data_IF_913783057176
#
_entry.id   IF_913783057176
#
_cell.length_a   1.000
_cell.length_b   1.000
_cell.length_c   1.000
_cell.angle_alpha   90.00
_cell.angle_beta   90.00
_cell.angle_gamma   90.00
#
_symmetry.space_group_name_H-M   'P 1'
#
loop_
_entity.id
_entity.type
_entity.pdbx_description
1 polymer ?
#
# COMPACT_ATOMS: atom_id res chain seq x y z
N UNK A 1 11.63 3.08 -14.21
CA UNK A 1 10.24 2.67 -13.87
C UNK A 1 10.86 2.04 -12.94
N UNK A 2 10.15 1.78 -11.81
CA UNK A 2 10.83 1.03 -10.53
C UNK A 2 9.57 0.25 -9.11
N UNK A 3 10.24 -1.53 -9.46
CA UNK A 3 9.10 -2.04 -8.74
C UNK A 3 9.92 -2.60 -7.49
N UNK A 4 8.99 -3.49 -6.67
CA UNK A 4 9.48 -4.30 -5.87
C UNK A 4 8.83 -5.58 -5.76
N UNK A 5 8.87 -6.59 -5.53
CA UNK A 5 7.91 -7.74 -5.24
C UNK A 5 8.43 -7.68 -4.09
N UNK A 6 7.18 -8.25 -3.33
CA UNK A 6 7.31 -8.39 -1.57
C UNK A 6 6.55 -9.66 -0.98
N UNK A 7 6.62 -10.22 -0.18
CA UNK A 7 5.61 -11.60 0.34
C UNK A 7 4.70 -10.53 0.79
N UNK A 8 3.05 -10.97 0.69
CA UNK A 8 2.05 -10.28 1.44
C UNK A 8 1.76 -10.88 2.55
N UNK A 9 2.09 -9.75 3.47
CA UNK A 9 1.53 -9.87 4.66
C UNK A 9 0.54 -8.77 4.98
N UNK A 10 -0.40 -9.29 5.55
CA UNK A 10 -1.90 -8.88 6.18
C UNK A 10 -2.28 -9.28 7.70
N UNK A 11 -3.09 -8.37 8.80
CA UNK A 11 -3.83 -9.14 9.74
C UNK A 11 -4.93 -10.24 9.18
N UNK A 12 -5.56 -11.03 10.47
CA UNK A 12 -6.68 -11.78 9.60
C UNK A 12 -8.30 -10.90 9.50
N UNK A 13 -8.20 -9.59 9.70
CA UNK A 13 -9.12 -8.51 8.97
C UNK A 13 -9.00 -8.33 7.63
N UNK A 14 -7.80 -8.78 6.96
CA UNK A 14 -7.22 -8.47 5.08
C UNK A 14 -7.40 -6.66 5.35
N UNK A 15 -7.45 -6.07 5.91
CA UNK A 15 -7.76 -4.10 6.27
C UNK A 15 -6.47 -3.50 5.57
N UNK A 16 -4.76 -4.07 5.59
CA UNK A 16 -3.89 -3.44 5.14
C UNK A 16 -3.10 -4.65 4.50
N UNK A 17 -2.24 -3.77 3.77
CA UNK A 17 -0.61 -4.54 3.35
C UNK A 17 0.43 -3.94 4.23
N UNK A 18 1.39 -5.18 4.33
CA UNK A 18 2.67 -4.30 5.13
C UNK A 18 3.79 -4.10 3.77
N UNK A 19 4.21 -3.08 4.42
CA UNK A 19 5.34 -2.57 3.39
C UNK A 19 6.61 -2.43 3.81
N UNK A 20 6.79 -2.98 4.69
CA UNK A 20 8.19 -3.49 5.17
C UNK A 20 9.63 -3.09 4.09
N UNK A 21 9.14 -4.56 3.11
CA UNK A 21 10.19 -5.14 2.42
C UNK A 21 10.09 -3.91 1.21
N UNK A 22 9.26 -2.77 1.06
CA UNK A 22 9.36 -1.81 0.06
C UNK A 22 9.27 -0.71 0.52
N UNK A 23 9.94 -0.21 1.07
CA UNK A 23 10.08 1.27 2.10
C UNK A 23 10.95 2.21 1.07
N UNK A 24 11.83 1.72 0.65
CA UNK A 24 12.89 2.31 -0.60
C UNK A 24 12.18 2.76 -1.80
N UNK A 25 10.95 2.43 -2.13
CA UNK A 25 10.10 2.96 -3.43
C UNK A 25 9.50 4.48 -2.92
N UNK A 26 9.12 4.19 -1.63
CA UNK A 26 8.43 5.20 -1.96
C UNK A 26 8.83 6.90 -0.95
N UNK A 27 8.72 7.92 -1.34
CA UNK A 27 9.00 9.06 -1.49
C UNK A 27 8.65 9.52 0.28
N UNK A 28 10.02 9.77 1.17
CA UNK A 28 10.00 10.75 2.25
C UNK A 28 8.99 11.49 2.31
N UNK A 29 8.48 12.48 1.86
CA UNK A 29 7.37 12.90 2.32
C UNK A 29 6.13 12.49 2.00
N UNK A 30 5.65 11.06 1.61
CA UNK A 30 4.79 10.24 2.04
C UNK A 30 4.38 9.90 3.09
N UNK A 31 5.38 9.96 3.77
CA UNK A 31 5.91 9.32 5.32
C UNK A 31 5.31 10.08 6.35
N UNK A 32 3.47 9.53 6.95
CA UNK A 32 3.18 10.80 8.04
C UNK A 32 3.16 10.28 9.33
N UNK A 33 2.67 10.47 10.59
CA UNK A 33 2.80 10.14 12.03
C UNK A 33 1.59 9.25 12.02
N UNK A 34 1.68 8.70 13.58
CA UNK A 34 1.12 7.39 14.18
C UNK A 34 -0.61 7.86 14.11
N UNK A 35 -0.91 9.06 14.03
CA UNK A 35 -2.66 9.13 14.51
C UNK A 35 -3.06 10.29 13.28
N UNK A 36 -3.81 10.54 12.61
CA UNK A 36 -5.08 10.89 11.75
C UNK A 36 -4.74 12.35 11.72
N UNK A 37 -3.89 13.33 13.03
CA UNK A 37 -3.54 14.39 12.81
C UNK A 37 -2.56 14.85 12.26
N UNK A 38 -1.41 13.70 12.22
CA UNK A 38 -0.05 13.40 11.25
C UNK A 38 0.04 12.83 10.29
N UNK A 39 -0.98 14.00 9.20
CA UNK A 39 -0.58 13.10 8.16
C UNK A 39 0.69 13.96 7.35
N UNK A 40 1.01 12.65 6.49
CA UNK A 40 2.11 13.06 5.64
C UNK A 40 2.13 14.44 5.35
N UNK A 41 3.51 14.82 4.78
CA UNK A 41 3.16 16.05 3.66
C UNK A 41 2.44 16.10 2.51
N UNK A 42 2.82 14.95 1.52
CA UNK A 42 1.51 14.48 0.59
C UNK A 42 1.35 13.30 0.51
N UNK A 43 0.21 13.28 -0.32
CA UNK A 43 -0.52 11.98 -0.67
C UNK A 43 -0.19 11.42 -1.67
N UNK A 44 -0.34 9.99 -1.58
CA UNK A 44 0.38 9.30 -2.63
C UNK A 44 -1.25 8.34 -3.15
N UNK A 45 -1.49 8.48 -4.81
CA UNK A 45 -2.26 7.95 -5.30
C UNK A 45 -1.75 6.70 -5.18
N UNK A 46 -2.53 6.14 -4.68
CA UNK A 46 -2.30 4.41 -4.73
C UNK A 46 -3.61 3.57 -5.20
N UNK A 47 -3.44 2.72 -6.28
CA UNK A 47 -4.23 1.63 -7.20
C UNK A 47 -3.96 0.60 -6.49
N UNK A 48 -4.64 -0.30 -6.37
CA UNK A 48 -4.94 -1.91 -6.51
C UNK A 48 -5.77 -2.53 -7.17
N UNK A 49 -4.77 -3.78 -7.77
CA UNK A 49 -5.34 -3.91 -9.47
C UNK A 49 -5.86 -2.97 -10.02
N UNK A 50 -6.87 -3.10 -10.36
CA UNK A 50 -7.92 -2.33 -11.32
C UNK A 50 -8.86 -1.64 -10.56
N UNK A 51 -8.45 -1.60 -9.50
CA UNK A 51 -9.74 -0.68 -8.40
C UNK A 51 -9.37 0.44 -8.63
N UNK A 52 -10.21 1.36 -8.19
CA UNK A 52 -10.05 2.88 -8.06
C UNK A 52 -8.71 3.47 -7.40
N UNK A 53 -8.03 4.35 -8.33
CA UNK A 53 -6.86 5.27 -7.08
C UNK A 53 -7.05 5.76 -6.02
N UNK A 54 -6.79 5.75 -5.04
CA UNK A 54 -7.11 6.82 -3.81
C UNK A 54 -5.99 7.31 -3.52
N UNK A 55 -6.28 8.83 -3.10
CA UNK A 55 -4.74 9.45 -2.34
C UNK A 55 -4.66 9.26 -0.88
N UNK A 56 -3.41 8.46 -0.43
CA UNK A 56 -3.40 7.83 1.05
C UNK A 56 -1.88 8.33 1.74
N UNK A 57 -1.45 8.30 2.57
CA UNK A 57 0.00 8.21 3.23
C UNK A 57 0.31 7.06 3.91
N UNK A 58 1.57 6.99 4.42
CA UNK A 58 2.20 5.68 4.97
C UNK A 58 2.28 6.05 6.48
N UNK A 59 1.74 5.32 7.40
CA UNK A 59 1.32 5.37 8.56
C UNK A 59 3.37 5.09 8.89
N UNK A 60 4.17 5.20 9.42
CA UNK A 60 5.39 5.39 9.29
C UNK A 60 6.03 3.67 10.65
N UNK A 61 4.84 4.24 11.52
CA UNK A 61 5.23 3.44 12.62
C UNK A 61 5.14 1.69 12.32
N UNK A 62 3.78 1.21 11.35
CA UNK A 62 3.49 0.39 10.79
C UNK A 62 3.52 0.04 9.72
N UNK A 63 4.33 0.86 8.58
CA UNK A 63 4.75 0.81 7.68
C UNK A 63 3.60 0.03 6.30
N UNK A 64 2.76 0.76 6.46
CA UNK A 64 1.30 0.09 5.89
C UNK A 64 0.77 2.27 5.15
N UNK A 65 -0.03 1.79 4.20
CA UNK A 65 -0.73 2.74 3.67
C UNK A 65 -1.78 3.22 4.92
N UNK A 66 -1.82 4.45 4.98
CA UNK A 66 -3.31 4.60 6.35
C UNK A 66 -4.30 4.03 6.14
N UNK A 67 -5.37 4.58 4.74
CA UNK A 67 -6.36 4.11 4.62
C UNK A 67 -6.59 2.28 4.29
N UNK A 68 -7.16 2.33 5.60
CA UNK A 68 -7.72 0.86 5.79
C UNK A 68 -8.96 -0.20 5.32
N UNK A 69 -9.19 1.14 3.81
CA UNK A 69 -10.62 0.77 3.37
C UNK A 69 -10.80 -0.92 2.88
N UNK A 70 -11.40 -1.19 3.65
CA UNK A 70 -11.97 -2.79 3.31
C UNK A 70 -12.53 -2.71 1.97
N UNK A 71 -13.36 -1.55 1.36
CA UNK A 71 -13.64 -1.78 -0.09
C UNK A 71 -13.06 -2.05 -0.72
N UNK A 72 -11.63 -1.13 -0.95
CA UNK A 72 -10.31 -1.26 -2.39
C UNK A 72 -9.75 -2.46 -1.72
N UNK A 73 -8.65 -2.51 -0.53
CA UNK A 73 -7.62 -3.90 -0.02
C UNK A 73 -8.63 -4.89 0.23
N UNK A 74 -9.51 -4.92 0.91
CA UNK A 74 -10.11 -6.00 1.08
C UNK A 74 -10.62 -6.91 -0.72
N UNK A 75 -11.42 -6.02 -1.17
CA UNK A 75 -11.57 -6.38 -2.90
C UNK A 75 -10.44 -6.87 -3.73
N UNK A 76 -9.43 -5.99 -3.57
CA UNK A 76 -7.93 -6.22 -4.03
C UNK A 76 -7.26 -7.76 -3.64
N UNK A 77 -7.38 -8.08 -2.42
CA UNK A 77 -6.76 -9.24 -1.63
C UNK A 77 -7.83 -10.75 -2.30
N UNK A 78 -9.22 -10.35 -2.13
CA UNK A 78 -10.46 -11.42 -2.33
C UNK A 78 -10.36 -11.45 -4.03
N UNK A 79 -10.07 -10.44 -5.13
CA UNK A 79 -9.96 -10.58 -6.24
C UNK A 79 -9.23 -11.89 -6.82
N UNK A 80 -7.95 -12.03 -6.32
CA UNK A 80 -6.81 -12.40 -6.59
C UNK A 80 -6.42 -13.59 -5.55
N UNK A 81 -7.40 -14.19 -4.64
CA UNK A 81 -7.28 -15.24 -3.64
C UNK A 81 -5.59 -15.19 -2.74
N UNK A 82 -5.92 -13.89 -2.34
CA UNK A 82 -4.34 -13.39 -1.91
C UNK A 82 -4.01 -14.32 -0.47
N UNK A 83 -3.33 -14.63 -0.23
CA UNK A 83 -2.76 -15.45 1.40
C UNK A 83 -1.36 -15.27 1.99
N UNK A 84 -1.67 -14.94 2.99
CA UNK A 84 0.00 -14.58 3.76
C UNK A 84 1.18 -15.35 3.50
N UNK A 85 2.05 -14.80 3.36
CA UNK A 85 3.39 -15.65 2.16
C UNK A 85 3.09 -15.80 1.13
N UNK A 86 2.04 -15.17 -0.01
CA UNK A 86 2.00 -14.89 -1.42
C UNK A 86 3.28 -13.72 -1.62
N UNK A 87 3.21 -13.31 -3.21
CA UNK A 87 3.66 -12.20 -3.25
C UNK A 87 2.98 -11.32 -3.56
N UNK A 88 3.29 -9.82 -3.75
CA UNK A 88 2.38 -9.04 -4.47
C UNK A 88 3.78 -7.74 -5.06
N UNK A 89 3.32 -7.13 -6.19
CA UNK A 89 4.48 -6.30 -6.60
C UNK A 89 4.05 -4.89 -6.48
N UNK A 90 4.63 -3.69 -6.38
CA UNK A 90 4.47 -2.76 -6.23
C UNK A 90 5.19 -2.02 -7.10
N UNK A 91 4.61 -0.84 -7.89
CA UNK A 91 4.89 -0.46 -9.18
C UNK A 91 5.02 0.85 -8.91
N UNK A 92 5.90 1.75 -8.93
CA UNK A 92 6.01 3.01 -9.03
C UNK A 92 6.02 3.84 -10.34
N UNK A 93 4.74 4.17 -10.75
CA UNK A 93 4.65 4.70 -12.54
C UNK A 93 4.91 6.71 -12.53
N UNK A 94 4.75 6.96 -11.44
CA UNK A 94 5.08 8.17 -11.81
C UNK A 94 5.66 8.88 -10.03
N UNK A 95 5.82 9.63 -10.22
CA UNK A 95 6.18 10.33 -8.86
C UNK A 95 4.84 10.51 -7.57
N UNK A 96 5.17 9.76 -6.74
CA UNK A 96 3.76 9.92 -5.53
C UNK A 96 2.89 8.94 -5.94
N UNK A 97 3.11 8.00 -7.07
CA UNK A 97 2.06 7.11 -7.84
C UNK A 97 2.41 6.09 -7.78
N UNK A 98 1.48 5.29 -7.50
CA UNK A 98 2.28 3.78 -7.35
C UNK A 98 0.77 2.92 -7.68
N UNK A 99 0.83 1.26 -8.40
CA UNK A 99 0.40 0.44 -8.26
C UNK A 99 0.80 -0.72 -7.38
N UNK A 100 -0.45 -1.52 -6.71
CA UNK A 100 0.18 -2.71 -6.20
C UNK A 100 -0.97 -4.02 -7.01
N UNK A 101 0.03 -4.46 -7.17
CA UNK A 101 -0.70 -5.87 -7.90
C UNK A 101 0.02 -7.17 -7.81
N UNK A 102 -0.70 -8.45 -7.90
CA UNK A 102 -0.44 -9.45 -7.51
C UNK A 102 1.00 -9.86 -8.39
N UNK A 103 1.60 -10.70 -7.83
CA UNK A 103 2.88 -10.93 -8.43
C UNK A 103 3.23 -12.34 -8.31
#
# INVERSE_FOLDING_TARGET
MTSRRIPFVTNASRDYILLTQALDIFEPAIFGGKNKSERALKLAQVQYGEGPCIMDDIVSDKNIFRCRSKRVVKSFLDDNDLKNGDFIVIKKVAPYTYKILKG
#
